data_IF_145805224864
#
_entry.id   IF_145805224864
#
_cell.length_a   1.000
_cell.length_b   1.000
_cell.length_c   1.000
_cell.angle_alpha   90.00
_cell.angle_beta   90.00
_cell.angle_gamma   90.00
#
_symmetry.space_group_name_H-M   'P 1'
#
loop_
_entity.id
_entity.type
_entity.pdbx_description
1 polymer ?
#
# COMPACT_ATOMS: atom_id res chain seq x y z
N UNK A 1 -5.35 -27.98 -9.71
CA UNK A 1 -3.88 -27.81 -8.68
C UNK A 1 -2.94 -28.24 -9.56
N UNK A 2 -1.59 -26.96 -9.28
CA UNK A 2 -0.72 -27.13 -10.19
C UNK A 2 0.23 -28.12 -9.61
N UNK A 3 0.64 -28.18 -11.18
CA UNK A 3 1.68 -29.84 -10.92
C UNK A 3 2.82 -29.75 -9.90
N UNK A 4 3.39 -28.37 -9.81
CA UNK A 4 4.25 -28.39 -8.57
C UNK A 4 3.63 -29.12 -7.17
N UNK A 5 3.06 -28.70 -6.66
CA UNK A 5 2.12 -29.08 -5.42
C UNK A 5 2.03 -30.41 -5.07
N UNK A 6 1.90 -31.56 -6.07
CA UNK A 6 2.00 -32.43 -6.13
C UNK A 6 2.91 -33.12 -6.17
N UNK A 7 3.82 -33.01 -7.01
CA UNK A 7 5.22 -33.45 -7.06
C UNK A 7 5.75 -33.31 -5.82
N UNK A 8 6.05 -31.56 -5.21
CA UNK A 8 6.77 -31.79 -3.79
C UNK A 8 6.17 -32.04 -2.40
N UNK A 9 4.87 -33.11 -2.81
CA UNK A 9 4.78 -33.61 -1.61
C UNK A 9 3.29 -32.60 -0.84
N UNK A 10 3.44 -31.14 -1.10
CA UNK A 10 2.75 -30.24 -0.20
C UNK A 10 1.09 -30.43 -0.44
N UNK A 11 0.23 -31.41 -0.90
CA UNK A 11 -1.14 -32.15 -0.79
C UNK A 11 -0.79 -32.53 0.64
N UNK A 12 0.32 -33.19 0.72
CA UNK A 12 -0.16 -33.87 2.51
C UNK A 12 0.08 -33.20 3.75
N UNK A 13 0.27 -32.14 3.21
CA UNK A 13 0.80 -31.24 4.66
C UNK A 13 -1.04 -30.50 4.76
N UNK A 14 -1.22 -29.99 6.23
CA UNK A 14 -2.42 -29.57 6.58
C UNK A 14 -2.58 -27.97 5.95
N UNK A 15 -2.46 -27.78 4.03
CA UNK A 15 -2.31 -26.52 3.53
C UNK A 15 -3.76 -26.19 3.57
N UNK A 16 -4.72 -26.65 3.98
CA UNK A 16 -6.02 -26.36 3.95
C UNK A 16 -6.80 -25.68 5.51
N UNK A 17 -5.62 -25.12 6.17
CA UNK A 17 -6.22 -24.45 7.47
C UNK A 17 -6.18 -23.06 7.00
N UNK A 18 -7.44 -22.63 6.30
CA UNK A 18 -7.83 -21.19 6.43
C UNK A 18 -8.65 -21.25 4.88
N UNK A 19 -9.23 -22.16 4.61
CA UNK A 19 -10.06 -22.36 3.48
C UNK A 19 -11.29 -21.25 3.33
N UNK A 20 -11.86 -20.85 4.29
CA UNK A 20 -12.26 -19.84 5.01
C UNK A 20 -12.12 -18.73 4.43
N UNK A 21 -10.93 -18.00 4.25
CA UNK A 21 -10.48 -16.95 3.91
C UNK A 21 -9.84 -16.66 2.65
N UNK A 22 -10.31 -15.59 1.95
CA UNK A 22 -10.39 -15.20 0.60
C UNK A 22 -8.67 -15.36 0.19
N UNK A 23 -8.20 -16.19 -1.02
CA UNK A 23 -6.69 -16.26 -1.05
C UNK A 23 -6.24 -14.45 -1.13
N UNK A 24 -6.83 -13.35 -1.48
CA UNK A 24 -6.59 -12.02 -1.57
C UNK A 24 -6.49 -11.76 0.12
N UNK A 25 -6.82 -12.10 0.90
CA UNK A 25 -7.05 -11.41 2.64
C UNK A 25 -5.69 -12.15 3.05
N UNK A 26 -5.20 -13.44 2.44
CA UNK A 26 -4.37 -14.25 2.89
C UNK A 26 -3.03 -13.50 2.50
N UNK A 27 -2.95 -12.82 1.30
CA UNK A 27 -1.77 -11.12 0.95
C UNK A 27 -1.81 -10.65 2.41
N UNK A 28 -2.89 -9.98 2.52
CA UNK A 28 -2.71 -9.03 3.38
C UNK A 28 -2.78 -9.50 4.98
N UNK A 29 -2.63 -10.37 5.59
CA UNK A 29 -2.27 -10.88 6.91
C UNK A 29 -0.68 -11.70 6.69
N UNK A 30 -0.30 -11.89 5.44
CA UNK A 30 1.13 -12.25 5.51
C UNK A 30 1.80 -11.18 5.61
N UNK A 31 1.32 -9.93 4.92
CA UNK A 31 1.86 -8.32 5.04
C UNK A 31 1.96 -7.93 6.32
N UNK A 32 1.01 -8.14 7.18
CA UNK A 32 0.55 -8.17 8.58
C UNK A 32 1.49 -8.63 9.56
N UNK A 33 1.55 -9.66 9.51
CA UNK A 33 2.49 -10.48 10.10
C UNK A 33 4.08 -10.55 9.50
N UNK A 34 4.33 -9.94 8.50
CA UNK A 34 5.65 -9.60 8.30
C UNK A 34 5.96 -7.83 8.50
N UNK A 35 4.70 -7.37 8.71
CA UNK A 35 4.84 -5.77 9.60
C UNK A 35 5.26 -5.85 10.98
N UNK A 36 4.44 -6.96 11.79
CA UNK A 36 4.83 -7.38 12.90
C UNK A 36 6.23 -7.80 13.13
N UNK A 37 6.96 -8.57 12.36
CA UNK A 37 8.27 -9.15 12.56
C UNK A 37 8.06 -10.35 13.13
N UNK A 38 7.32 -11.66 12.41
CA UNK A 38 7.01 -12.79 12.68
C UNK A 38 8.02 -13.25 11.44
N UNK A 39 7.88 -13.10 10.60
CA UNK A 39 9.08 -13.62 9.78
C UNK A 39 9.71 -12.49 9.26
N UNK A 40 10.84 -12.84 8.27
CA UNK A 40 11.04 -11.35 7.23
C UNK A 40 12.11 -12.42 6.03
N UNK A 41 11.81 -11.37 5.35
CA UNK A 41 12.64 -11.89 4.02
C UNK A 41 13.87 -12.10 3.85
N UNK A 42 14.48 -12.91 3.48
CA UNK A 42 16.04 -13.19 3.53
C UNK A 42 16.25 -12.33 2.06
N UNK A 43 16.73 -11.41 1.79
CA UNK A 43 17.46 -10.79 0.54
C UNK A 43 18.54 -11.64 0.19
N UNK A 44 19.17 -12.26 0.71
CA UNK A 44 20.59 -12.59 0.06
C UNK A 44 20.34 -14.37 0.08
N UNK A 45 18.99 -15.22 0.06
CA UNK A 45 18.71 -16.24 -0.52
C UNK A 45 17.16 -16.32 -0.88
N UNK A 46 17.63 -15.86 -1.99
CA UNK A 46 16.34 -16.05 -2.57
C UNK A 46 15.11 -14.95 -2.47
N UNK A 47 15.18 -14.46 -1.46
CA UNK A 47 14.00 -13.68 -0.64
C UNK A 47 12.60 -15.13 -0.31
N UNK A 48 13.59 -16.09 0.04
CA UNK A 48 13.04 -16.29 0.94
C UNK A 48 12.56 -16.52 2.39
N UNK A 49 11.06 -16.71 3.05
CA UNK A 49 10.83 -16.20 4.39
C UNK A 49 11.46 -16.61 5.20
N UNK A 50 12.15 -15.93 6.10
CA UNK A 50 12.73 -16.73 7.65
C UNK A 50 11.81 -16.48 8.81
N UNK A 51 11.25 -17.34 9.52
CA UNK A 51 10.91 -17.17 10.68
C UNK A 51 11.47 -16.54 11.60
N UNK A 52 11.45 -15.83 12.20
CA UNK A 52 12.18 -14.46 13.61
C UNK A 52 11.82 -15.60 14.85
N UNK A 53 12.71 -15.24 15.99
CA UNK A 53 12.33 -15.76 17.33
C UNK A 53 10.57 -15.40 17.90
N UNK A 54 10.32 -14.51 17.54
CA UNK A 54 8.95 -14.29 17.96
C UNK A 54 8.05 -14.61 17.08
N UNK A 55 7.88 -15.13 15.73
CA UNK A 55 7.00 -15.83 15.02
C UNK A 55 7.39 -17.42 15.36
N UNK A 56 8.22 -18.32 16.22
CA UNK A 56 8.43 -19.42 16.58
C UNK A 56 7.79 -19.25 17.75
N UNK A 57 7.59 -18.24 18.41
CA UNK A 57 7.14 -18.32 19.37
C UNK A 57 5.47 -18.75 19.55
N UNK A 58 5.04 -17.92 18.24
CA UNK A 58 3.37 -17.84 17.76
C UNK A 58 3.37 -19.12 17.85
N UNK A 59 4.07 -19.58 16.84
CA UNK A 59 3.82 -21.18 15.81
C UNK A 59 4.01 -21.89 16.98
N UNK A 60 4.72 -22.22 18.13
CA UNK A 60 4.37 -23.31 19.07
C UNK A 60 3.31 -22.57 20.39
N UNK A 61 3.02 -21.89 19.97
CA UNK A 61 1.97 -21.26 21.14
C UNK A 61 2.04 -20.71 22.06
N UNK A 62 3.47 -20.55 22.60
CA UNK A 62 4.17 -19.75 23.67
C UNK A 62 3.22 -18.18 23.68
N UNK A 63 3.03 -17.24 22.15
CA UNK A 63 2.96 -16.28 22.44
C UNK A 63 1.78 -16.12 21.57
N UNK A 64 0.70 -15.36 21.71
CA UNK A 64 -0.45 -15.02 20.70
C UNK A 64 -0.48 -14.11 19.72
N UNK A 65 -0.78 -14.05 18.30
CA UNK A 65 -0.85 -13.15 17.34
C UNK A 65 -2.49 -12.20 17.40
N UNK A 66 -1.99 -10.87 17.08
CA UNK A 66 -3.40 -10.22 17.00
C UNK A 66 -3.63 -9.57 16.12
N UNK A 67 -4.27 -10.17 14.88
CA UNK A 67 -4.39 -9.94 13.50
C UNK A 67 -5.58 -9.06 13.38
N UNK A 68 -5.63 -8.01 12.63
CA UNK A 68 -6.69 -7.21 12.38
C UNK A 68 -7.59 -7.99 11.11
N UNK A 69 -8.89 -8.10 11.63
CA UNK A 69 -9.59 -8.87 10.91
C UNK A 69 -10.00 -7.74 9.43
N UNK A 70 -9.94 -8.18 8.48
CA UNK A 70 -9.92 -7.83 7.12
C UNK A 70 -11.66 -8.11 6.53
N UNK A 71 -11.95 -6.79 6.47
CA UNK A 71 -13.44 -6.42 6.33
C UNK A 71 -13.67 -5.37 4.83
N UNK A 72 -13.28 -6.34 3.89
CA UNK A 72 -14.03 -5.69 2.92
C UNK A 72 -15.26 -4.93 2.90
N UNK A 73 -15.54 -3.65 3.16
CA UNK A 73 -16.63 -3.55 2.56
C UNK A 73 -17.29 -4.29 1.23
N UNK A 74 -18.05 -4.76 0.53
CA UNK A 74 -18.08 -4.79 -0.50
C UNK A 74 -18.37 -3.88 -1.51
N UNK A 75 -17.25 -3.01 -2.07
CA UNK A 75 -17.54 -2.46 -2.82
C UNK A 75 -18.67 -2.07 -4.10
N UNK A 76 -19.93 -2.00 -3.73
CA UNK A 76 -21.22 -1.85 -4.46
C UNK A 76 -20.55 -1.84 -6.13
N UNK A 77 -20.76 -3.27 -6.81
CA UNK A 77 -20.53 -3.12 -7.85
C UNK A 77 -21.59 -1.89 -8.62
N UNK A 78 -21.49 -1.22 -8.67
CA UNK A 78 -22.63 -0.13 -9.25
C UNK A 78 -21.99 -0.11 -10.02
N UNK A 79 -22.65 -1.04 -11.55
CA UNK A 79 -23.19 -0.82 -13.00
C UNK A 79 -22.08 0.41 -13.88
N UNK A 80 -21.95 -0.19 -14.82
CA UNK A 80 -21.64 0.37 -15.75
C UNK A 80 -23.04 1.56 -16.33
N UNK A 81 -22.43 3.02 -16.53
CA UNK A 81 -23.43 4.28 -16.52
C UNK A 81 -22.48 4.82 -17.04
N UNK A 82 -22.14 4.81 -18.42
CA UNK A 82 -22.03 5.57 -19.52
C UNK A 82 -21.98 6.60 -18.69
N UNK A 83 -21.39 8.01 -18.44
CA UNK A 83 -21.28 9.52 -18.49
C UNK A 83 -20.35 9.70 -19.41
N UNK A 84 -20.67 10.62 -20.59
CA UNK A 84 -20.21 11.47 -21.39
C UNK A 84 -19.03 12.26 -21.18
N UNK A 85 -18.37 12.13 -21.55
CA UNK A 85 -16.85 13.53 -21.59
C UNK A 85 -17.70 14.80 -20.78
N UNK A 86 -17.29 15.10 -20.32
CA UNK A 86 -17.13 16.49 -19.32
C UNK A 86 -15.78 16.85 -19.17
N UNK A 87 -15.56 18.39 -19.88
CA UNK A 87 -14.50 18.54 -19.22
C UNK A 87 -13.75 18.93 -18.65
N UNK A 88 -12.22 18.93 -18.68
CA UNK A 88 -11.38 18.94 -17.27
C UNK A 88 -11.84 20.18 -16.34
N UNK A 89 -12.06 19.99 -15.47
CA UNK A 89 -11.95 21.07 -14.21
C UNK A 89 -10.38 21.26 -13.57
N UNK A 90 -9.91 22.33 -14.29
CA UNK A 90 -8.24 22.61 -13.50
C UNK A 90 -8.46 22.19 -11.85
N UNK A 91 -7.81 21.46 -12.14
CA UNK A 91 -7.48 20.67 -10.36
C UNK A 91 -6.37 21.72 -9.51
N UNK A 92 -6.93 22.45 -8.99
CA UNK A 92 -6.62 23.19 -7.52
C UNK A 92 -6.50 22.44 -6.80
N UNK A 93 -4.74 21.95 -6.49
CA UNK A 93 -4.28 21.63 -5.44
C UNK A 93 -4.82 22.10 -3.97
N UNK A 94 -4.99 20.75 -2.93
CA UNK A 94 -5.96 21.22 -1.94
C UNK A 94 -5.09 21.18 -1.08
N UNK A 95 -4.68 22.08 -1.05
CA UNK A 95 -3.53 23.14 0.58
C UNK A 95 -4.48 23.43 0.91
N UNK A 96 -5.22 23.03 2.15
CA UNK A 96 -6.61 23.30 3.16
C UNK A 96 -5.63 24.67 3.98
N UNK A 97 -6.22 26.16 3.04
CA UNK A 97 -5.78 27.12 3.85
C UNK A 97 -6.78 27.90 3.66
N UNK A 98 -7.42 28.27 4.27
CA UNK A 98 -8.34 29.57 4.42
C UNK A 98 -7.96 30.72 3.35
N UNK A 99 -8.90 30.41 2.27
CA UNK A 99 -8.27 31.25 1.10
C UNK A 99 -8.82 32.60 0.92
N UNK A 100 -8.64 33.73 2.10
CA UNK A 100 -9.69 34.75 1.95
C UNK A 100 -8.07 36.04 2.07
N UNK A 101 -7.12 36.19 2.27
CA UNK A 101 -5.91 37.16 2.33
C UNK A 101 -4.56 36.79 1.85
N UNK A 102 -4.21 36.53 0.82
CA UNK A 102 -3.05 36.39 0.79
C UNK A 102 -3.10 36.20 -1.18
N UNK A 103 -4.25 35.96 -2.11
CA UNK A 103 -3.93 36.15 -3.13
C UNK A 103 -2.56 36.86 -3.66
N UNK A 104 -2.75 37.74 -3.62
CA UNK A 104 -1.64 38.73 -3.78
C UNK A 104 0.09 38.65 -3.22
N UNK A 105 0.13 37.85 -2.18
CA UNK A 105 1.35 37.17 -1.59
C UNK A 105 1.82 35.93 -2.06
N UNK A 106 0.59 34.90 -3.31
CA UNK A 106 0.83 33.81 -3.67
C UNK A 106 0.83 34.28 -4.95
N UNK A 107 0.89 35.67 -5.31
CA UNK A 107 1.54 35.61 -6.82
C UNK A 107 3.00 36.46 -6.82
N UNK A 108 3.09 37.12 -5.66
CA UNK A 108 4.16 37.40 -4.71
C UNK A 108 5.52 36.33 -5.29
N UNK A 109 4.72 35.41 -4.00
CA UNK A 109 5.92 34.52 -4.01
C UNK A 109 6.20 33.87 -5.33
N UNK A 110 5.13 33.25 -5.91
CA UNK A 110 5.69 32.46 -7.84
C UNK A 110 6.73 33.25 -8.47
N UNK A 111 6.60 34.77 -8.55
CA UNK A 111 6.89 35.57 -9.18
C UNK A 111 8.64 35.70 -8.16
N UNK A 112 8.91 35.34 -7.59
CA UNK A 112 9.82 34.86 -6.74
C UNK A 112 10.67 33.84 -7.27
N UNK A 113 9.78 32.70 -7.29
CA UNK A 113 10.50 31.45 -7.39
C UNK A 113 10.56 31.37 -8.65
N UNK A 114 9.82 31.96 -9.72
CA UNK A 114 10.27 32.03 -10.97
C UNK A 114 11.63 32.88 -11.07
N UNK A 115 12.05 33.73 -10.30
CA UNK A 115 13.29 34.68 -10.80
C UNK A 115 14.59 33.55 -10.19
N UNK A 116 13.99 32.97 -9.12
CA UNK A 116 15.20 31.72 -8.56
C UNK A 116 15.60 30.71 -9.91
N UNK A 117 14.35 30.18 -9.84
CA UNK A 117 14.65 29.47 -11.35
C UNK A 117 15.34 29.55 -12.41
N UNK A 118 15.21 30.06 -12.96
CA UNK A 118 15.71 31.04 -14.27
C UNK A 118 17.11 31.62 -13.78
N UNK A 119 17.72 32.08 -12.55
CA UNK A 119 19.00 32.13 -12.41
C UNK A 119 20.01 30.60 -11.95
N UNK A 120 18.99 29.76 -11.40
CA UNK A 120 19.78 28.04 -11.26
C UNK A 120 19.21 27.23 -12.63
N UNK A 121 19.06 27.25 -13.30
CA UNK A 121 18.29 26.95 -14.33
C UNK A 121 17.63 25.59 -14.25
N UNK A 122 16.85 25.72 -13.04
CA UNK A 122 15.51 24.86 -12.77
C UNK A 122 14.55 25.03 -13.44
N UNK A 123 13.51 24.03 -13.35
CA UNK A 123 11.75 24.49 -13.51
C UNK A 123 11.57 25.07 -11.97
N UNK A 124 11.06 25.84 -12.25
CA UNK A 124 10.55 26.59 -10.80
C UNK A 124 9.52 25.70 -9.84
N UNK A 125 9.07 24.79 -10.15
CA UNK A 125 7.70 23.82 -9.09
C UNK A 125 8.96 23.29 -8.25
N UNK A 126 10.22 23.45 -8.70
CA UNK A 126 11.37 22.29 -8.22
C UNK A 126 11.90 23.71 -6.80
N UNK A 127 11.74 24.74 -6.70
CA UNK A 127 12.27 25.87 -5.56
C UNK A 127 10.93 26.16 -4.73
N UNK A 128 11.34 24.86 -3.62
CA UNK A 128 10.59 25.49 -2.64
C UNK A 128 10.53 26.84 -1.81
#
# INVERSE_FOLDING_TARGET
MSSEVTERGYHRQDLWSGREVPARDWHDYLLQMLQLGYFEIAYNENNHLKITQSGTDILFGRARALLVTIRREEAVQTTRGRKRKATVPTKELPLGLPNTESGELFEALRTLRKRLADQEALPAYIVL
#
